data_IF_780617629236
#
_entry.id   IF_780617629236
#
_cell.length_a   1.000
_cell.length_b   1.000
_cell.length_c   1.000
_cell.angle_alpha   90.00
_cell.angle_beta   90.00
_cell.angle_gamma   90.00
#
_symmetry.space_group_name_H-M   'P 1'
#
loop_
_entity.id
_entity.type
_entity.pdbx_description
1 polymer ?
#
# COMPACT_ATOMS: atom_id res chain seq x y z
N UNK A 1 8.25 -31.16 -5.01
CA UNK A 1 9.99 -29.95 -4.78
C UNK A 1 10.57 -29.70 -6.33
N UNK A 2 10.34 -28.93 -6.17
CA UNK A 2 11.04 -28.02 -7.86
C UNK A 2 13.28 -28.30 -7.82
N UNK A 3 13.27 -28.69 -8.11
CA UNK A 3 14.77 -28.86 -8.64
C UNK A 3 15.06 -27.94 -8.88
N UNK A 4 16.18 -26.58 -8.10
CA UNK A 4 16.62 -25.65 -8.72
C UNK A 4 17.87 -25.97 -9.76
N UNK A 5 17.71 -25.94 -11.25
CA UNK A 5 18.84 -26.43 -12.13
C UNK A 5 20.02 -25.17 -11.47
N UNK A 6 21.24 -25.01 -11.59
CA UNK A 6 22.31 -24.33 -11.06
C UNK A 6 22.47 -23.74 -12.70
N UNK A 7 21.79 -22.57 -13.13
CA UNK A 7 21.23 -22.03 -13.93
C UNK A 7 21.74 -20.47 -13.67
N UNK A 8 22.26 -19.56 -14.79
CA UNK A 8 22.63 -18.24 -14.04
C UNK A 8 20.69 -17.04 -13.77
N UNK A 9 20.43 -16.74 -13.08
CA UNK A 9 19.23 -15.85 -13.19
C UNK A 9 19.48 -14.54 -12.84
N UNK A 10 18.44 -13.69 -13.89
CA UNK A 10 19.02 -11.93 -13.69
C UNK A 10 17.88 -11.61 -12.74
N UNK A 11 16.42 -12.81 -11.83
CA UNK A 11 15.96 -12.40 -11.26
C UNK A 11 16.22 -11.43 -9.84
N UNK A 12 15.89 -10.26 -9.78
CA UNK A 12 17.05 -9.74 -8.24
C UNK A 12 16.26 -10.70 -7.13
N UNK A 13 14.97 -11.22 -7.29
CA UNK A 13 14.43 -11.72 -5.83
C UNK A 13 15.95 -13.12 -5.32
N UNK A 14 15.80 -13.96 -6.55
CA UNK A 14 16.51 -14.78 -6.72
C UNK A 14 17.97 -14.30 -6.26
N UNK A 15 18.57 -13.47 -7.12
CA UNK A 15 19.91 -13.11 -6.62
C UNK A 15 19.95 -12.37 -4.85
N UNK A 16 19.19 -11.94 -4.98
CA UNK A 16 19.12 -11.50 -3.69
C UNK A 16 18.93 -12.65 -2.38
N UNK A 17 18.61 -13.99 -2.93
CA UNK A 17 18.41 -14.91 -2.01
C UNK A 17 19.84 -15.74 -1.78
N UNK A 18 20.16 -15.83 -3.10
CA UNK A 18 21.73 -16.39 -3.55
C UNK A 18 23.29 -15.30 -2.99
N UNK A 19 22.92 -13.94 -3.00
CA UNK A 19 23.66 -13.40 -1.84
C UNK A 19 23.85 -13.82 -0.73
N UNK A 20 22.65 -13.40 -0.02
CA UNK A 20 22.14 -13.70 0.71
C UNK A 20 22.62 -15.85 1.72
N UNK A 21 22.79 -16.59 1.10
CA UNK A 21 22.94 -18.15 1.16
C UNK A 21 24.52 -18.00 1.05
N UNK A 22 24.78 -18.22 0.05
CA UNK A 22 25.74 -18.45 -0.70
C UNK A 22 27.01 -18.33 -0.42
N UNK A 23 27.97 -19.30 0.56
CA UNK A 23 29.67 -18.76 1.32
C UNK A 23 30.09 -17.43 0.69
N UNK A 24 30.32 -18.39 -0.76
CA UNK A 24 30.93 -17.17 -1.62
C UNK A 24 30.41 -15.64 -1.64
N UNK A 25 29.77 -15.21 -1.43
CA UNK A 25 29.18 -13.73 -0.69
C UNK A 25 29.49 -13.43 0.63
N UNK A 26 30.36 -14.25 1.31
CA UNK A 26 30.88 -14.16 2.75
C UNK A 26 29.21 -14.21 4.08
N UNK A 27 28.26 -13.64 3.50
CA UNK A 27 26.79 -13.72 4.41
C UNK A 27 26.54 -14.94 4.57
N UNK A 28 26.41 -15.68 3.50
CA UNK A 28 25.93 -17.39 3.62
C UNK A 28 26.69 -18.10 4.68
N UNK A 29 28.18 -17.76 5.20
CA UNK A 29 28.62 -18.55 6.52
C UNK A 29 27.84 -18.15 7.86
N UNK A 30 26.87 -17.17 7.84
CA UNK A 30 26.26 -16.51 9.16
C UNK A 30 24.50 -16.47 8.80
N UNK A 31 24.28 -16.94 7.24
CA UNK A 31 22.77 -16.90 7.22
C UNK A 31 22.58 -18.05 6.69
N UNK A 32 21.57 -18.66 6.75
CA UNK A 32 21.15 -20.58 6.19
C UNK A 32 19.55 -19.82 5.87
N UNK A 33 19.32 -20.90 4.74
CA UNK A 33 18.02 -20.58 3.92
C UNK A 33 16.47 -20.81 4.83
N UNK A 34 17.17 -20.78 6.11
CA UNK A 34 15.52 -21.46 6.82
C UNK A 34 15.81 -19.80 7.94
N UNK A 35 16.29 -18.81 7.84
CA UNK A 35 16.57 -17.89 8.24
C UNK A 35 15.78 -16.83 7.20
N UNK A 36 15.19 -17.38 6.41
CA UNK A 36 14.22 -16.21 4.68
C UNK A 36 12.83 -17.20 5.27
N UNK A 37 12.12 -15.89 4.48
CA UNK A 37 10.85 -16.30 4.06
C UNK A 37 11.01 -16.68 2.41
N UNK A 38 10.86 -18.08 2.35
CA UNK A 38 10.68 -18.34 1.13
C UNK A 38 9.78 -18.35 0.17
N UNK A 39 8.74 -18.28 1.17
CA UNK A 39 7.18 -18.15 0.57
C UNK A 39 6.98 -16.40 -0.01
N UNK A 40 6.97 -15.58 0.60
CA UNK A 40 7.02 -14.21 0.22
C UNK A 40 8.10 -14.12 -1.13
N UNK A 41 9.26 -14.32 -0.59
CA UNK A 41 10.22 -14.67 -1.62
C UNK A 41 9.71 -15.02 -3.42
N UNK A 42 9.47 -16.30 -3.30
CA UNK A 42 8.47 -16.86 -4.71
C UNK A 42 7.10 -15.85 -5.01
N UNK A 43 6.64 -15.46 -4.31
CA UNK A 43 6.01 -14.19 -4.52
C UNK A 43 6.29 -13.07 -5.24
N UNK A 44 7.41 -12.84 -4.52
CA UNK A 44 8.07 -11.70 -5.47
C UNK A 44 8.69 -11.80 -6.43
N UNK A 45 9.51 -12.99 -6.76
CA UNK A 45 10.22 -13.72 -7.83
C UNK A 45 9.22 -14.01 -9.01
N UNK A 46 7.87 -14.05 -8.72
CA UNK A 46 6.67 -14.44 -9.84
C UNK A 46 6.94 -12.78 -10.13
N UNK A 47 6.42 -12.00 -8.94
CA UNK A 47 6.12 -10.11 -9.34
C UNK A 47 7.33 -9.89 -10.31
N UNK A 48 8.67 -10.43 -10.28
CA UNK A 48 9.89 -9.99 -11.16
C UNK A 48 9.39 -10.36 -12.79
N UNK A 49 9.14 -11.73 -13.05
CA UNK A 49 9.06 -12.48 -14.10
C UNK A 49 7.47 -12.05 -14.60
N UNK A 50 6.98 -11.57 -14.20
CA UNK A 50 5.47 -11.05 -14.84
C UNK A 50 6.02 -10.24 -16.11
N UNK A 51 5.50 -10.44 -17.04
CA UNK A 51 5.59 -10.03 -18.41
C UNK A 51 4.44 -8.11 -18.50
N UNK A 52 5.78 -7.32 -18.47
CA UNK A 52 4.93 -5.76 -18.98
C UNK A 52 5.32 -5.25 -20.28
N UNK A 53 4.52 -4.46 -20.94
CA UNK A 53 5.22 -3.73 -21.87
C UNK A 53 6.78 -3.21 -22.21
N UNK A 54 7.50 -3.45 -22.96
CA UNK A 54 8.31 -2.70 -23.39
C UNK A 54 8.90 -1.60 -23.56
N UNK A 55 7.65 -0.58 -23.64
CA UNK A 55 7.84 0.67 -23.76
C UNK A 55 7.82 1.40 -25.39
N UNK A 56 8.34 -0.13 -26.13
CA UNK A 56 8.56 1.03 -27.27
C UNK A 56 7.52 0.92 -28.91
N UNK A 57 6.18 1.03 -28.17
CA UNK A 57 5.21 1.19 -28.93
C UNK A 57 4.34 0.08 -29.79
N UNK A 58 4.67 -1.48 -29.27
CA UNK A 58 4.35 -1.67 -30.46
C UNK A 58 3.56 -3.09 -29.36
N UNK A 59 3.29 -4.10 -29.17
CA UNK A 59 2.82 -5.63 -28.64
C UNK A 59 3.76 -6.23 -27.86
N UNK A 60 5.20 -5.62 -27.87
CA UNK A 60 6.50 -6.71 -27.06
C UNK A 60 6.23 -6.52 -25.76
N UNK A 61 6.73 -7.12 -24.69
CA UNK A 61 6.63 -7.61 -23.05
C UNK A 61 7.78 -8.00 -22.99
N UNK A 62 8.41 -7.58 -21.77
CA UNK A 62 9.39 -7.94 -20.99
C UNK A 62 9.01 -8.15 -19.44
N UNK A 63 10.40 -8.94 -18.97
CA UNK A 63 9.77 -9.17 -17.50
C UNK A 63 9.73 -7.80 -16.73
N UNK A 64 9.08 -7.51 -15.63
CA UNK A 64 9.17 -6.35 -14.87
C UNK A 64 10.17 -5.98 -14.47
N UNK A 65 11.12 -6.27 -13.55
CA UNK A 65 12.42 -6.46 -13.28
C UNK A 65 13.02 -7.33 -13.28
N UNK A 66 14.72 -6.82 -13.94
CA UNK A 66 16.11 -7.65 -14.02
C UNK A 66 17.16 -6.98 -13.01
N UNK A 67 18.00 -7.93 -12.60
CA UNK A 67 18.88 -7.17 -12.27
C UNK A 67 20.48 -7.80 -12.47
N UNK A 68 20.79 -7.39 -13.57
CA UNK A 68 22.51 -7.13 -14.30
C UNK A 68 23.13 -6.34 -13.61
N UNK A 69 23.83 -6.68 -12.05
CA UNK A 69 24.74 -5.88 -11.65
C UNK A 69 26.73 -6.60 -11.58
N UNK A 70 27.73 -5.83 -11.82
CA UNK A 70 28.61 -6.56 -11.87
C UNK A 70 29.65 -5.77 -10.78
N UNK A 71 29.58 -6.17 -9.41
CA UNK A 71 30.37 -6.12 -8.08
C UNK A 71 31.87 -6.24 -8.23
N UNK A 72 32.50 -5.21 -8.24
CA UNK A 72 34.15 -5.45 -8.44
C UNK A 72 34.55 -5.28 -6.78
N UNK A 73 34.08 -4.15 -6.01
CA UNK A 73 34.67 -3.81 -4.74
C UNK A 73 34.31 -4.19 -3.07
N UNK A 74 34.47 -3.95 -2.66
CA UNK A 74 34.12 -4.56 -1.83
C UNK A 74 33.19 -3.34 -1.09
N UNK A 75 31.58 -3.76 -0.47
CA UNK A 75 31.04 -2.46 0.16
C UNK A 75 30.33 -3.64 1.06
N UNK A 76 29.76 -2.24 2.14
CA UNK A 76 29.13 -3.12 3.26
C UNK A 76 27.86 -3.95 3.08
N UNK A 77 27.38 -4.86 3.24
CA UNK A 77 26.78 -6.34 3.03
C UNK A 77 24.96 -5.93 3.28
N UNK A 78 25.33 -5.05 4.07
CA UNK A 78 23.96 -4.74 4.70
C UNK A 78 23.27 -3.80 3.48
N UNK A 79 24.18 -2.96 3.02
CA UNK A 79 23.87 -1.91 2.16
C UNK A 79 23.51 -2.45 0.72
N UNK A 80 24.72 -3.31 0.16
CA UNK A 80 25.00 -4.29 -1.06
C UNK A 80 22.91 -4.97 -1.44
N UNK A 81 22.57 -5.77 -0.16
CA UNK A 81 21.41 -6.47 -0.06
C UNK A 81 20.11 -5.24 0.05
N UNK A 82 20.49 -3.97 0.59
CA UNK A 82 18.71 -3.11 0.26
C UNK A 82 19.05 -2.68 -1.30
N UNK A 83 20.04 -2.71 -1.24
CA UNK A 83 20.48 -2.02 -2.82
C UNK A 83 20.03 -3.12 -3.86
N UNK A 84 19.79 -4.66 -3.78
CA UNK A 84 19.36 -5.15 -4.50
C UNK A 84 17.77 -5.55 -4.35
N UNK A 85 17.15 -5.18 -3.08
CA UNK A 85 15.94 -5.18 -2.74
C UNK A 85 14.96 -4.40 -3.32
N UNK A 86 15.78 -2.96 -3.31
CA UNK A 86 15.47 -1.72 -3.85
C UNK A 86 15.39 -2.26 -5.41
N UNK A 87 15.89 -2.91 -6.37
CA UNK A 87 15.62 -3.24 -7.79
C UNK A 87 14.37 -4.31 -7.97
N UNK A 88 14.05 -4.58 -6.51
CA UNK A 88 12.44 -4.94 -7.15
C UNK A 88 11.49 -3.92 -6.17
N UNK A 89 11.39 -3.07 -5.62
CA UNK A 89 10.78 -2.09 -4.88
C UNK A 89 10.52 -2.67 -3.58
N UNK A 90 11.67 -3.69 -3.20
CA UNK A 90 11.53 -4.14 -1.59
C UNK A 90 12.29 -3.77 -0.94
N UNK A 91 11.59 -4.17 0.55
CA UNK A 91 12.63 -3.57 1.76
C UNK A 91 13.02 -4.69 2.38
N UNK A 92 14.12 -4.97 2.93
CA UNK A 92 14.63 -6.08 3.93
C UNK A 92 14.70 -5.71 4.78
N UNK A 93 14.36 -6.20 6.35
CA UNK A 93 14.57 -5.79 7.39
C UNK A 93 14.90 -7.20 8.23
N UNK A 94 15.73 -7.00 9.51
CA UNK A 94 15.92 -7.89 10.14
C UNK A 94 15.04 -8.19 11.33
N UNK A 95 14.31 -9.01 11.71
CA UNK A 95 12.78 -9.92 12.67
C UNK A 95 12.90 -11.06 12.77
N UNK A 96 12.39 -10.86 14.27
CA UNK A 96 11.76 -12.95 14.48
C UNK A 96 13.28 -13.39 14.23
N UNK A 97 14.53 -13.03 14.00
CA UNK A 97 15.50 -13.86 14.01
C UNK A 97 15.88 -14.11 12.77
N UNK A 98 15.30 -13.79 11.69
CA UNK A 98 15.03 -13.90 10.24
C UNK A 98 15.25 -12.33 9.37
N UNK A 99 16.25 -12.81 8.40
CA UNK A 99 16.19 -11.92 7.42
C UNK A 99 14.70 -11.55 6.49
N UNK A 100 13.59 -10.70 6.47
CA UNK A 100 12.12 -10.45 6.28
C UNK A 100 13.03 -9.91 5.31
N UNK A 101 12.04 -9.92 3.67
CA UNK A 101 11.81 -9.45 2.42
C UNK A 101 10.33 -8.81 1.84
N UNK A 102 9.84 -7.52 1.93
CA UNK A 102 8.69 -7.85 1.32
C UNK A 102 8.70 -6.31 0.18
N UNK A 103 8.09 -6.79 -1.12
CA UNK A 103 7.96 -6.15 -1.89
C UNK A 103 6.64 -5.22 -2.05
N UNK A 104 6.70 -3.83 -2.35
CA UNK A 104 5.45 -3.21 -2.80
C UNK A 104 4.90 -3.48 -3.72
N UNK A 105 3.57 -4.25 -3.48
CA UNK A 105 3.02 -5.28 -4.99
C UNK A 105 1.51 -5.15 -4.38
N UNK A 106 0.83 -5.31 -5.61
CA UNK A 106 -0.79 -5.56 -5.67
C UNK A 106 -1.05 -6.37 -3.59
N UNK A 107 -1.75 -5.65 -3.23
CA UNK A 107 -2.32 -6.80 -1.59
C UNK A 107 -2.93 -7.65 -2.22
N UNK A 108 -2.97 -9.03 -1.37
CA UNK A 108 -3.98 -10.02 -1.25
C UNK A 108 -5.07 -9.77 -1.05
N UNK A 109 -5.97 -9.60 -1.76
CA UNK A 109 -7.61 -9.27 -1.16
C UNK A 109 -8.03 -10.17 -0.48
N UNK A 110 -7.24 -11.91 -0.27
CA UNK A 110 -8.24 -12.50 0.87
C UNK A 110 -7.73 -11.89 1.97
N UNK A 111 -5.80 -11.73 2.24
CA UNK A 111 -5.67 -10.81 3.46
C UNK A 111 -6.17 -9.41 3.69
N UNK A 112 -7.09 -8.58 3.28
CA UNK A 112 -7.82 -7.64 3.08
C UNK A 112 -8.54 -7.23 5.05
N UNK A 113 -8.12 -6.78 5.40
CA UNK A 113 -8.83 -6.25 7.01
C UNK A 113 -9.65 -4.64 6.78
N UNK A 114 -10.56 -4.37 7.80
CA UNK A 114 -11.34 -3.52 7.75
C UNK A 114 -11.33 -3.23 9.40
N UNK A 115 -11.35 -1.71 8.98
CA UNK A 115 -11.66 -0.53 10.66
C UNK A 115 -12.76 0.03 10.31
N UNK A 116 -13.30 0.53 11.38
CA UNK A 116 -14.26 1.44 11.36
C UNK A 116 -13.55 2.57 12.42
N UNK A 117 -14.10 4.15 12.26
CA UNK A 117 -13.92 4.80 13.15
C UNK A 117 -14.61 4.37 14.43
N UNK A 118 -15.56 3.88 15.07
CA UNK A 118 -15.90 3.30 16.06
C UNK A 118 -14.99 2.17 16.66
N UNK A 119 -14.27 1.96 15.94
CA UNK A 119 -13.34 0.78 16.50
C UNK A 119 -11.94 1.27 16.82
N UNK A 120 -12.24 2.88 16.92
CA UNK A 120 -10.88 3.84 17.48
C UNK A 120 -10.97 4.25 18.22
N UNK A 121 -9.97 4.26 19.20
CA UNK A 121 -9.40 5.07 20.57
C UNK A 121 -9.42 6.25 20.33
N UNK A 122 -10.15 7.40 20.80
CA UNK A 122 -9.62 8.66 20.59
C UNK A 122 -10.09 8.98 19.02
N UNK A 123 -8.53 9.25 18.23
CA UNK A 123 -9.18 9.93 16.91
C UNK A 123 -7.87 9.57 16.14
N UNK A 124 -7.94 9.06 14.73
CA UNK A 124 -7.25 8.67 13.77
C UNK A 124 -6.47 10.45 13.76
N UNK A 125 -5.31 9.80 13.46
CA UNK A 125 -4.20 10.94 13.03
C UNK A 125 -3.99 11.12 11.61
N UNK A 126 -3.78 11.86 10.67
CA UNK A 126 -3.68 11.93 9.29
C UNK A 126 -1.97 13.04 8.78
N UNK A 127 -1.35 12.27 8.37
CA UNK A 127 -0.27 12.97 8.14
C UNK A 127 -0.23 13.13 6.49
N UNK A 128 0.76 13.88 6.05
CA UNK A 128 1.36 13.84 4.55
C UNK A 128 2.23 14.97 4.42
N UNK A 129 3.21 14.38 3.19
CA UNK A 129 4.42 15.49 2.96
C UNK A 129 3.49 17.18 2.38
N UNK A 130 4.71 17.96 2.72
CA UNK A 130 4.13 19.46 2.35
C UNK A 130 4.20 19.23 0.62
N UNK A 131 3.77 20.49 0.07
CA UNK A 131 3.43 20.34 -1.18
C UNK A 131 5.20 20.89 -1.51
N UNK A 132 6.30 21.31 -0.91
CA UNK A 132 7.51 21.49 -1.02
C UNK A 132 8.14 20.11 -1.51
N UNK A 133 7.84 19.02 -0.70
CA UNK A 133 8.33 17.54 -1.04
C UNK A 133 7.87 16.60 -1.96
N UNK A 134 6.91 17.42 -2.92
CA UNK A 134 6.21 16.56 -4.10
C UNK A 134 7.04 16.63 -5.25
N UNK A 135 7.17 15.58 -5.84
CA UNK A 135 8.03 15.69 -7.06
C UNK A 135 6.67 15.34 -8.59
N UNK A 136 7.19 15.90 -9.58
CA UNK A 136 6.54 15.81 -11.02
C UNK A 136 7.30 15.27 -11.93
N UNK A 137 8.57 14.76 -11.68
CA UNK A 137 9.72 14.33 -12.35
C UNK A 137 10.62 13.52 -11.55
N UNK A 138 11.14 12.56 -12.46
CA UNK A 138 12.27 11.65 -11.76
C UNK A 138 13.26 11.45 -13.51
N UNK A 139 14.66 12.08 -12.85
CA UNK A 139 15.39 11.61 -13.88
C UNK A 139 16.16 10.31 -12.54
N UNK A 140 16.66 9.36 -13.90
CA UNK A 140 16.98 8.02 -13.56
C UNK A 140 18.55 7.27 -14.46
N UNK A 141 19.19 7.37 -13.63
CA UNK A 141 20.74 7.14 -14.49
C UNK A 141 20.19 5.33 -14.57
N UNK A 142 20.78 4.40 -15.21
CA UNK A 142 20.92 3.01 -16.04
C UNK A 142 22.35 3.13 -16.86
N UNK A 143 22.11 1.57 -16.97
CA UNK A 143 23.74 1.22 -17.08
C UNK A 143 23.23 0.76 -18.84
N UNK A 144 23.55 1.37 -19.81
CA UNK A 144 22.96 1.37 -21.06
C UNK A 144 24.20 0.26 -21.78
N UNK A 145 23.36 -0.84 -22.14
CA UNK A 145 24.27 -2.11 -22.94
C UNK A 145 24.38 -1.75 -24.35
N UNK A 146 23.63 -0.76 -25.29
CA UNK A 146 23.61 -0.04 -26.45
C UNK A 146 25.02 0.76 -26.63
N UNK A 147 25.47 1.45 -25.21
CA UNK A 147 26.78 2.42 -25.08
C UNK A 147 27.91 1.73 -23.66
N UNK A 148 28.06 0.57 -24.52
CA UNK A 148 29.05 -0.36 -23.45
C UNK A 148 28.80 -0.43 -22.26
N UNK A 149 27.82 -0.09 -21.53
CA UNK A 149 27.35 -0.28 -20.06
C UNK A 149 27.51 1.21 -19.78
N UNK A 150 27.69 2.17 -20.11
CA UNK A 150 28.23 3.65 -19.38
C UNK A 150 26.64 4.26 -18.80
N UNK A 151 26.75 4.52 -17.96
CA UNK A 151 25.35 5.33 -17.36
C UNK A 151 24.75 6.60 -18.17
N UNK A 152 24.08 6.15 -18.50
CA UNK A 152 23.16 6.90 -19.04
C UNK A 152 21.68 7.36 -18.34
N UNK A 153 20.85 8.85 -18.50
CA UNK A 153 19.98 9.28 -17.99
C UNK A 153 18.70 9.34 -18.78
N UNK A 154 18.04 8.53 -18.32
CA UNK A 154 16.52 8.84 -18.36
C UNK A 154 15.55 9.93 -17.58
N UNK A 155 14.89 10.29 -18.85
CA UNK A 155 13.54 11.37 -17.44
C UNK A 155 11.96 11.03 -17.79
N UNK A 156 11.44 10.64 -16.67
CA UNK A 156 9.85 10.73 -16.63
C UNK A 156 8.97 11.86 -15.81
N UNK A 157 8.14 12.02 -16.65
CA UNK A 157 7.52 13.85 -16.40
C UNK A 157 6.04 13.77 -16.66
N UNK A 158 5.24 13.78 -15.10
CA UNK A 158 3.76 13.21 -15.21
C UNK A 158 3.34 15.05 -15.42
N UNK A 159 2.53 15.17 -16.55
CA UNK A 159 1.76 16.53 -16.67
C UNK A 159 1.25 16.99 -16.39
N UNK A 160 0.01 15.95 -15.43
CA UNK A 160 -1.07 16.58 -14.51
C UNK A 160 -0.25 17.08 -13.15
N UNK A 161 0.50 16.61 -12.47
CA UNK A 161 1.44 16.43 -11.41
C UNK A 161 2.01 17.76 -11.64
N UNK A 162 2.84 18.16 -12.53
CA UNK A 162 3.18 19.83 -13.12
C UNK A 162 2.56 20.55 -13.42
N UNK A 163 1.59 20.34 -13.56
CA UNK A 163 0.03 21.16 -13.56
C UNK A 163 -0.17 21.64 -11.98
N UNK A 164 -0.41 20.79 -11.31
CA UNK A 164 -0.53 20.81 -9.48
C UNK A 164 0.73 21.48 -9.11
N UNK A 165 2.07 20.91 -9.31
CA UNK A 165 3.06 21.12 -7.95
C UNK A 165 4.43 21.96 -8.85
N UNK A 166 4.01 22.19 -10.39
CA UNK A 166 4.64 22.96 -11.04
C UNK A 166 5.89 21.79 -11.29
N UNK A 167 7.52 22.12 -11.78
CA UNK A 167 8.32 21.09 -12.30
C UNK A 167 9.01 21.37 -11.28
N UNK A 168 8.88 19.99 -10.59
CA UNK A 168 10.08 19.34 -9.72
C UNK A 168 10.51 18.18 -9.58
N UNK A 169 11.91 18.18 -9.35
CA UNK A 169 12.93 16.86 -10.04
C UNK A 169 12.88 16.16 -8.89
N UNK A 170 12.90 14.74 -8.87
CA UNK A 170 13.64 14.11 -7.92
C UNK A 170 14.92 13.28 -9.15
N UNK A 171 16.18 13.03 -8.27
CA UNK A 171 16.89 11.90 -9.07
C UNK A 171 17.18 10.65 -8.47
N UNK A 172 17.17 9.64 -9.08
CA UNK A 172 17.54 8.24 -8.22
C UNK A 172 18.33 7.13 -8.99
N UNK A 173 19.59 6.76 -8.90
CA UNK A 173 19.96 5.30 -10.12
C UNK A 173 19.35 4.32 -9.46
N UNK A 174 18.93 3.82 -10.90
CA UNK A 174 18.39 2.16 -11.50
C UNK A 174 19.82 1.57 -10.68
N UNK A 175 19.91 0.69 -9.89
CA UNK A 175 20.95 -0.16 -9.74
C UNK A 175 20.47 -1.54 -10.59
N UNK A 176 21.27 -2.02 -11.25
CA UNK A 176 20.98 -3.38 -12.17
C UNK A 176 19.79 -3.67 -12.85
N UNK A 177 19.87 -1.61 -13.84
CA UNK A 177 18.84 -1.83 -14.69
C UNK A 177 19.57 -1.39 -15.86
N UNK A 178 19.08 -2.16 -16.58
CA UNK A 178 20.29 -2.04 -18.21
C UNK A 178 18.66 -1.87 -19.33
N UNK A 179 17.85 -1.47 -18.98
CA UNK A 179 16.39 -0.89 -20.02
C UNK A 179 16.27 0.16 -19.47
N UNK A 180 16.02 1.02 -20.41
CA UNK A 180 15.10 2.10 -20.77
C UNK A 180 13.69 2.63 -19.64
N UNK A 181 13.06 1.38 -20.56
CA UNK A 181 11.20 1.37 -20.02
C UNK A 181 11.45 0.86 -18.59
N UNK A 182 12.40 -0.01 -17.84
CA UNK A 182 12.13 -0.11 -16.76
C UNK A 182 12.76 0.86 -15.75
N UNK A 183 13.88 1.65 -16.12
CA UNK A 183 14.47 2.81 -15.38
C UNK A 183 13.37 4.07 -15.21
N UNK A 184 12.60 4.51 -16.39
CA UNK A 184 11.48 5.10 -16.56
C UNK A 184 10.61 4.34 -15.77
N UNK A 185 9.75 3.09 -15.47
CA UNK A 185 8.77 3.00 -14.21
C UNK A 185 9.26 2.92 -12.82
N UNK A 186 10.66 2.65 -12.87
CA UNK A 186 11.48 2.69 -11.27
C UNK A 186 11.14 4.20 -11.03
N UNK A 187 11.33 5.37 -12.00
CA UNK A 187 11.26 6.72 -11.89
C UNK A 187 9.53 7.04 -11.40
N UNK A 188 8.72 6.55 -12.27
CA UNK A 188 7.47 6.67 -11.71
C UNK A 188 6.65 6.40 -10.74
N UNK A 189 7.67 5.19 -10.40
CA UNK A 189 7.42 4.37 -9.07
C UNK A 189 8.03 5.32 -8.12
N UNK A 190 8.54 5.99 -7.70
CA UNK A 190 9.16 7.01 -7.24
C UNK A 190 8.46 8.36 -7.18
N UNK A 191 7.72 9.05 -7.99
CA UNK A 191 6.61 9.87 -7.69
C UNK A 191 5.39 9.73 -8.01
N UNK A 192 4.90 8.70 -8.32
CA UNK A 192 3.71 7.97 -8.15
C UNK A 192 3.15 7.29 -6.16
N UNK A 193 4.53 7.02 -5.85
CA UNK A 193 5.00 6.43 -3.99
C UNK A 193 4.92 7.97 -3.32
N UNK A 194 5.21 9.00 -3.66
CA UNK A 194 5.68 10.44 -3.34
C UNK A 194 4.41 11.12 -3.10
N UNK A 195 3.28 11.17 -4.12
CA UNK A 195 2.09 11.64 -4.32
C UNK A 195 1.38 10.94 -3.56
N UNK A 196 1.14 9.85 -3.29
CA UNK A 196 0.18 8.59 -2.43
C UNK A 196 1.11 8.82 -1.07
N UNK A 197 1.46 9.74 -0.34
CA UNK A 197 2.30 9.73 0.85
C UNK A 197 1.72 9.76 1.87
N UNK A 198 0.34 9.53 1.70
CA UNK A 198 -0.97 9.94 3.40
C UNK A 198 -0.70 9.12 4.12
N UNK A 199 -0.34 9.32 5.45
CA UNK A 199 -0.14 8.44 6.39
C UNK A 199 -1.21 8.17 7.53
N UNK A 200 -1.72 7.16 8.35
CA UNK A 200 -2.78 7.40 9.18
C UNK A 200 -2.14 6.87 10.50
N UNK A 201 -2.00 7.36 11.36
CA UNK A 201 -1.87 6.83 12.70
C UNK A 201 -3.08 6.43 13.71
N UNK A 202 -4.06 5.48 13.99
CA UNK A 202 -4.79 4.87 14.68
C UNK A 202 -4.38 3.87 16.09
N UNK A 203 -5.16 3.94 17.13
CA UNK A 203 -5.13 3.31 18.33
C UNK A 203 -6.35 2.51 18.23
N UNK A 204 -6.74 1.52 18.29
CA UNK A 204 -7.55 0.32 18.21
C UNK A 204 -7.31 -0.56 19.50
N UNK A 205 -8.36 -1.19 20.50
CA UNK A 205 -8.36 -2.35 21.11
C UNK A 205 -7.71 -3.96 20.47
N UNK A 206 -8.30 -4.78 21.19
CA UNK A 206 -7.86 -6.11 20.93
C UNK A 206 -8.10 -6.25 19.40
N UNK A 207 -8.92 -6.10 18.29
CA UNK A 207 -9.35 -5.87 17.03
C UNK A 207 -7.66 -6.05 16.42
N UNK A 208 -6.83 -4.75 16.94
CA UNK A 208 -5.97 -4.28 16.33
C UNK A 208 -4.79 -5.32 16.06
N UNK A 209 -4.86 -6.57 16.67
CA UNK A 209 -3.93 -7.89 16.16
C UNK A 209 -4.30 -8.14 14.55
N UNK A 210 -4.93 -8.08 14.41
CA UNK A 210 -4.99 -8.56 13.00
C UNK A 210 -4.46 -7.65 11.78
N UNK A 211 -4.02 -6.95 12.27
CA UNK A 211 -3.35 -6.09 11.21
C UNK A 211 -2.11 -5.76 12.02
N UNK A 212 -1.26 -7.14 11.19
CA UNK A 212 0.17 -7.12 10.33
C UNK A 212 0.84 -6.38 9.79
N UNK A 213 1.82 -5.94 9.86
CA UNK A 213 2.86 -5.28 8.99
C UNK A 213 3.18 -6.07 7.65
N UNK A 214 2.44 -5.16 6.66
CA UNK A 214 2.27 -5.66 5.57
C UNK A 214 0.67 -5.58 4.81
N UNK A 215 0.09 -5.71 5.46
CA UNK A 215 -1.18 -6.19 5.44
C UNK A 215 -1.83 -4.99 4.81
N UNK A 216 -3.40 -5.07 3.96
CA UNK A 216 -4.16 -3.81 3.43
C UNK A 216 -4.89 -4.12 4.61
N UNK A 217 -5.54 -2.75 4.74
CA UNK A 217 -7.08 -2.45 5.32
C UNK A 217 -7.74 -1.31 4.92
N UNK A 218 -8.87 -1.33 4.70
CA UNK A 218 -10.10 -0.83 4.18
C UNK A 218 -10.04 0.45 5.55
N UNK A 219 -10.78 1.79 5.51
CA UNK A 219 -10.70 2.70 6.92
C UNK A 219 -11.59 3.42 6.57
N UNK A 220 -13.19 2.84 6.95
CA UNK A 220 -14.39 4.11 7.00
C UNK A 220 -14.25 4.86 8.11
N UNK A 221 -13.96 6.04 8.19
CA UNK A 221 -14.29 6.99 8.52
C UNK A 221 -15.21 7.99 8.02
N UNK A 222 -15.92 8.05 8.83
CA UNK A 222 -17.63 8.59 9.02
C UNK A 222 -16.86 10.56 8.55
N UNK A 223 -16.40 10.77 9.62
CA UNK A 223 -16.05 12.33 9.60
C UNK A 223 -15.45 12.62 8.31
N UNK A 224 -14.48 11.98 7.65
CA UNK A 224 -14.06 12.09 6.92
C UNK A 224 -14.55 12.39 5.73
N UNK A 225 -15.51 11.29 5.09
CA UNK A 225 -16.29 10.56 4.25
C UNK A 225 -17.39 11.53 3.78
N UNK A 226 -17.63 12.39 5.08
CA UNK A 226 -19.32 12.80 5.02
C UNK A 226 -20.37 12.03 5.20
N UNK A 227 -20.39 10.81 5.21
CA UNK A 227 -21.17 9.31 5.44
C UNK A 227 -21.22 7.82 6.53
N UNK A 228 -22.21 7.25 6.60
CA UNK A 228 -22.20 6.50 7.65
C UNK A 228 -22.05 5.52 6.92
N UNK A 229 -20.39 4.51 6.63
CA UNK A 229 -20.16 3.48 5.78
C UNK A 229 -19.60 2.26 6.54
N UNK A 230 -19.72 2.74 8.00
CA UNK A 230 -19.19 1.96 9.10
C UNK A 230 -19.96 1.49 9.85
N UNK A 231 -19.82 0.75 10.77
CA UNK A 231 -20.28 0.33 12.24
C UNK A 231 -20.10 -0.94 12.69
N UNK A 232 -20.77 -2.10 13.11
CA UNK A 232 -20.68 -3.08 14.14
C UNK A 232 -22.15 -3.35 13.71
N UNK A 233 -22.02 -5.12 13.24
CA UNK A 233 -23.45 -5.94 12.92
C UNK A 233 -23.93 -6.57 14.52
N UNK A 234 -24.70 -6.38 14.41
CA UNK A 234 -25.85 -6.74 15.38
C UNK A 234 -26.41 -8.26 15.61
N UNK A 235 -27.14 -8.68 14.25
CA UNK A 235 -27.34 -9.99 13.98
C UNK A 235 -27.05 -9.91 12.62
N UNK A 236 -27.08 -11.42 12.16
CA UNK A 236 -27.38 -11.88 10.83
C UNK A 236 -28.35 -12.86 10.67
N UNK A 237 -28.84 -12.45 9.56
CA UNK A 237 -29.96 -13.65 9.48
C UNK A 237 -29.72 -14.84 7.65
N UNK A 238 -29.23 -15.78 7.81
CA UNK A 238 -28.48 -15.94 6.66
C UNK A 238 -30.04 -16.47 5.47
N UNK A 239 -30.90 -17.13 5.96
CA UNK A 239 -32.16 -17.45 5.12
C UNK A 239 -32.33 -16.18 4.12
N UNK A 240 -32.48 -14.97 5.37
CA UNK A 240 -33.05 -13.72 4.91
C UNK A 240 -32.26 -12.71 4.06
N UNK A 241 -30.68 -13.04 4.08
CA UNK A 241 -29.72 -12.96 3.43
C UNK A 241 -29.61 -11.56 4.20
N UNK A 242 -29.90 -11.31 5.52
CA UNK A 242 -30.50 -10.15 5.78
C UNK A 242 -28.77 -9.42 7.07
N UNK A 243 -28.16 -8.63 7.13
CA UNK A 243 -27.52 -8.51 8.47
C UNK A 243 -28.08 -6.80 8.92
N UNK A 244 -28.57 -6.45 10.23
CA UNK A 244 -28.70 -5.76 10.93
C UNK A 244 -27.92 -4.97 11.66
N UNK A 245 -27.56 -3.77 11.36
CA UNK A 245 -26.28 -3.04 11.66
C UNK A 245 -26.57 -2.18 12.96
N UNK A 246 -25.92 -1.70 13.53
CA UNK A 246 -26.30 -0.97 14.97
C UNK A 246 -26.78 0.28 14.87
N UNK A 247 -26.84 0.79 13.38
CA UNK A 247 -27.15 2.21 13.20
C UNK A 247 -27.85 2.49 11.97
N UNK A 248 -28.57 3.35 11.59
CA UNK A 248 -28.89 3.44 9.93
C UNK A 248 -27.50 3.98 9.27
N UNK A 249 -27.24 2.93 7.56
CA UNK A 249 -26.33 3.26 7.04
C UNK A 249 -26.69 4.30 5.87
N UNK A 250 -25.69 5.09 5.29
CA UNK A 250 -26.00 5.67 3.93
C UNK A 250 -25.56 4.66 2.82
N UNK A 251 -26.12 3.46 2.77
CA UNK A 251 -25.64 2.74 2.06
C UNK A 251 -26.80 2.86 0.64
N UNK A 252 -26.47 2.44 -0.62
CA UNK A 252 -27.70 2.42 -1.58
C UNK A 252 -27.25 0.76 -2.59
N UNK A 253 -28.79 0.54 -2.71
CA UNK A 253 -28.42 -0.53 -3.50
C UNK A 253 -27.44 -1.03 -4.81
N UNK A 254 -26.52 -2.27 -4.83
CA UNK A 254 -25.23 -2.24 -5.51
C UNK A 254 -24.10 -1.54 -4.80
N UNK A 255 -24.27 -1.26 -3.69
CA UNK A 255 -23.17 -0.55 -3.07
C UNK A 255 -22.75 -2.42 -2.60
N UNK A 256 -20.85 -2.29 -2.17
CA UNK A 256 -20.54 -3.09 -1.70
C UNK A 256 -20.09 -3.43 0.06
N UNK A 257 -21.18 -4.64 0.40
CA UNK A 257 -21.00 -4.77 2.36
C UNK A 257 -19.46 -5.64 1.96
N UNK A 258 -18.79 -4.65 3.32
CA UNK A 258 -17.70 -6.01 3.79
C UNK A 258 -18.21 -6.07 4.98
N UNK A 259 -17.83 -7.52 5.40
CA UNK A 259 -17.86 -8.37 6.91
C UNK A 259 -16.69 -8.54 7.30
N UNK A 260 -16.32 -8.52 8.73
CA UNK A 260 -15.44 -10.09 8.95
C UNK A 260 -16.44 -11.17 9.19
N UNK A 261 -16.17 -12.30 8.75
CA UNK A 261 -16.35 -13.33 9.14
C UNK A 261 -15.69 -14.06 10.96
N UNK A 262 -16.44 -15.08 10.72
CA UNK A 262 -16.21 -16.06 12.25
C UNK A 262 -14.66 -17.01 11.68
N UNK A 263 -14.26 -17.08 10.48
CA UNK A 263 -13.03 -17.32 9.80
C UNK A 263 -12.03 -16.19 9.88
N UNK A 264 -12.07 -15.10 10.80
CA UNK A 264 -11.07 -14.07 10.51
C UNK A 264 -11.12 -13.08 9.34
N UNK A 265 -11.78 -14.03 7.87
CA UNK A 265 -11.55 -13.71 6.61
C UNK A 265 -12.92 -12.56 6.59
N UNK A 266 -12.26 -11.58 5.83
CA UNK A 266 -13.20 -10.43 5.31
C UNK A 266 -14.23 -10.68 3.93
N UNK A 267 -15.46 -11.00 4.21
CA UNK A 267 -15.98 -11.25 2.82
C UNK A 267 -16.53 -10.01 2.40
N UNK A 268 -17.05 -9.81 0.89
CA UNK A 268 -17.64 -8.98 0.33
C UNK A 268 -18.99 -9.17 -0.01
N UNK A 269 -19.98 -8.40 -0.34
CA UNK A 269 -20.91 -9.24 -0.85
C UNK A 269 -21.43 -7.73 -1.05
N UNK A 270 -22.54 -8.17 -1.93
CA UNK A 270 -23.17 -6.63 -3.08
C UNK A 270 -24.79 -6.62 -2.13
N UNK A 271 -24.99 -5.10 -1.95
CA UNK A 271 -26.09 -4.83 -1.05
C UNK A 271 -27.46 -4.56 -2.43
N UNK A 272 -28.39 -5.45 -1.92
CA UNK A 272 -29.53 -5.50 -2.85
C UNK A 272 -30.59 -4.28 -2.39
N UNK A 273 -30.87 -4.69 -0.96
CA UNK A 273 -32.00 -3.35 -0.51
C UNK A 273 -31.60 -2.88 0.70
N UNK A 274 -32.21 -1.54 1.72
CA UNK A 274 -31.64 -0.90 2.32
C UNK A 274 -32.79 -0.79 3.26
N UNK A 275 -33.47 -1.30 4.31
CA UNK A 275 -34.58 -1.19 5.12
C UNK A 275 -34.20 -0.44 6.60
N UNK A 276 -34.17 0.67 6.61
CA UNK A 276 -33.62 1.50 7.80
C UNK A 276 -32.50 0.77 8.35
N UNK A 277 -32.00 -0.38 8.85
CA UNK A 277 -30.56 -0.64 9.84
C UNK A 277 -30.90 -2.07 9.47
N UNK A 278 -31.35 -2.71 8.36
CA UNK A 278 -31.70 -4.35 7.40
C UNK A 278 -30.83 -3.88 6.47
N UNK A 279 -29.59 -4.53 6.39
CA UNK A 279 -29.20 -4.25 4.71
C UNK A 279 -29.19 -5.93 4.59
N UNK A 280 -30.14 -5.59 3.37
CA UNK A 280 -30.69 -7.14 2.20
C UNK A 280 -29.12 -7.54 0.80
N UNK A 281 -28.71 -8.65 1.24
CA UNK A 281 -27.51 -9.01 0.35
C UNK A 281 -28.20 -10.11 -0.95
N UNK A 282 -27.36 -9.77 -1.91
CA UNK A 282 -27.36 -10.76 -2.65
C UNK A 282 -27.01 -11.78 -3.01
N UNK A 283 -26.25 -12.16 -2.05
CA UNK A 283 -25.74 -13.68 -1.83
C UNK A 283 -25.30 -13.69 0.08
N UNK A 284 -25.54 -14.74 0.54
CA UNK A 284 -25.33 -15.50 1.93
C UNK A 284 -23.72 -15.16 1.77
N UNK A 285 -23.12 -15.08 2.98
CA UNK A 285 -21.64 -15.37 3.55
C UNK A 285 -21.39 -16.69 3.76
N UNK A 286 -20.37 -17.02 3.26
CA UNK A 286 -19.87 -18.76 3.46
C UNK A 286 -19.90 -19.02 4.66
N UNK A 287 -19.38 -17.99 5.83
CA UNK A 287 -19.45 -18.09 7.12
C UNK A 287 -20.39 -17.31 8.00
N UNK A 288 -20.54 -17.08 9.00
CA UNK A 288 -21.85 -16.53 9.93
C UNK A 288 -20.91 -14.95 9.83
N UNK A 289 -21.09 -13.63 10.06
CA UNK A 289 -20.29 -12.89 10.75
C UNK A 289 -20.39 -13.12 12.64
N UNK A 290 -18.78 -12.85 12.88
CA UNK A 290 -19.12 -12.81 14.55
C UNK A 290 -20.14 -11.47 15.02
N UNK A 291 -20.66 -11.89 16.30
CA UNK A 291 -21.57 -10.85 16.90
C UNK A 291 -20.36 -9.85 16.89
N UNK A 292 -20.98 -8.35 16.95
CA UNK A 292 -20.23 -7.31 17.09
C UNK A 292 -19.20 -6.93 16.10
N UNK A 293 -19.26 -7.72 15.05
CA UNK A 293 -18.22 -7.86 13.93
C UNK A 293 -18.55 -6.47 12.63
N UNK A 294 -16.77 -5.97 12.97
CA UNK A 294 -17.16 -4.29 12.10
C UNK A 294 -17.24 -4.95 10.85
N UNK A 295 -18.17 -3.95 10.43
CA UNK A 295 -18.75 -3.65 9.14
C UNK A 295 -18.47 -2.32 8.22
N UNK A 296 -17.84 -2.47 6.84
CA UNK A 296 -17.49 -1.31 6.31
C UNK A 296 -18.17 -1.36 4.64
N UNK A 297 -18.95 -0.35 4.05
CA UNK A 297 -19.22 0.25 2.91
C UNK A 297 -18.53 0.82 1.83
N UNK A 298 -18.26 0.05 0.27
CA UNK A 298 -17.30 0.43 -0.19
C UNK A 298 -18.46 1.25 -1.52
N UNK A 299 -19.05 2.47 -1.04
CA UNK A 299 -19.83 2.81 -2.21
C UNK A 299 -19.52 3.21 -3.63
N UNK A 300 -19.82 3.04 -4.60
CA UNK A 300 -19.65 2.96 -5.96
C UNK A 300 -18.98 4.33 -6.48
N UNK A 301 -19.48 5.39 -5.87
CA UNK A 301 -19.50 6.49 -5.81
C UNK A 301 -18.43 7.40 -5.03
N UNK A 302 -18.28 7.04 -3.62
CA UNK A 302 -17.19 7.09 -2.19
C UNK A 302 -16.08 6.11 -2.03
N UNK A 303 -14.76 5.92 -2.92
CA UNK A 303 -14.18 4.80 -2.80
C UNK A 303 -13.81 5.23 -0.83
N UNK A 304 -14.12 4.00 -0.53
CA UNK A 304 -12.89 3.14 0.89
C UNK A 304 -11.28 3.77 1.12
N UNK A 305 -10.88 4.06 2.14
CA UNK A 305 -10.02 4.70 2.16
C UNK A 305 -8.74 3.28 2.27
N UNK A 306 -7.85 2.91 1.41
CA UNK A 306 -7.21 1.99 2.05
C UNK A 306 -5.93 2.16 2.53
N UNK A 307 -4.88 1.57 3.19
CA UNK A 307 -3.84 1.37 4.31
C UNK A 307 -3.15 0.44 4.20
N UNK A 308 -1.90 0.36 4.11
CA UNK A 308 -0.92 -0.42 4.31
C UNK A 308 -0.23 -0.44 5.43
N UNK A 309 -0.40 -1.24 6.07
CA UNK A 309 0.38 -1.25 7.66
C UNK A 309 2.00 -1.34 7.29
N UNK A 310 2.52 -0.43 7.87
CA UNK A 310 3.85 -0.04 8.06
C UNK A 310 4.18 -0.76 9.67
N UNK A 311 3.75 -0.54 10.49
CA UNK A 311 4.31 -1.08 11.59
C UNK A 311 3.20 -0.94 12.89
N UNK A 312 3.31 -1.79 13.44
CA UNK A 312 2.04 -2.27 14.94
C UNK A 312 2.77 -2.18 15.97
N UNK A 313 2.26 -1.46 16.89
CA UNK A 313 3.08 -1.18 18.24
C UNK A 313 1.68 -2.04 19.66
N UNK A 314 2.15 -2.75 20.03
CA UNK A 314 1.05 -2.98 21.23
C UNK A 314 1.74 -1.93 22.57
N UNK A 315 0.54 -1.74 23.03
CA UNK A 315 0.59 -0.83 24.81
C UNK A 315 0.17 -1.72 25.53
N UNK A 316 1.21 -2.30 26.57
CA UNK A 316 0.78 -3.29 27.60
C UNK A 316 0.05 -2.76 28.74
N UNK A 317 0.08 -0.76 28.95
CA UNK A 317 -0.95 -0.60 30.12
C UNK A 317 -1.94 0.03 29.81
N UNK A 318 -2.55 -0.32 28.81
CA UNK A 318 -3.65 0.31 27.75
C UNK A 318 -4.14 -0.78 27.73
N UNK A 319 -3.66 -1.83 26.86
CA UNK A 319 -4.16 -3.68 26.11
C UNK A 319 -4.76 -2.77 24.62
N UNK A 320 -4.02 -1.54 24.18
CA UNK A 320 -4.40 -1.03 22.95
C UNK A 320 -3.32 -1.11 21.78
N UNK A 321 -3.68 -1.19 20.48
CA UNK A 321 -2.42 -1.92 19.40
C UNK A 321 -2.38 -0.10 18.88
N UNK A 322 -1.29 0.42 18.24
CA UNK A 322 -1.61 1.39 17.64
C UNK A 322 -0.49 1.16 15.96
N UNK A 323 -1.40 1.38 15.26
CA UNK A 323 -1.07 0.97 13.86
C UNK A 323 -1.02 2.16 13.38
N UNK A 324 0.34 2.05 12.46
CA UNK A 324 0.46 3.51 11.58
C UNK A 324 0.62 2.44 10.12
N UNK A 325 -0.13 3.42 8.89
CA UNK A 325 -0.29 2.62 7.50
C UNK A 325 0.04 4.01 6.77
N UNK A 326 0.28 3.44 5.37
CA UNK A 326 0.60 4.17 4.25
C UNK A 326 -0.88 4.15 3.39
N UNK A 327 -1.25 4.94 2.68
CA UNK A 327 -2.43 4.98 1.61
C UNK A 327 -1.99 3.78 0.17
N UNK A 328 -2.67 3.24 0.04
CA UNK A 328 -2.71 2.37 -0.57
C UNK A 328 -3.65 2.51 -2.01
N UNK A 329 -2.89 2.79 -3.00
CA UNK A 329 -3.79 2.83 -4.22
C UNK A 329 -3.62 1.51 -5.06
N UNK A 330 -3.96 0.60 -5.49
CA UNK A 330 -4.14 -0.47 -6.60
C UNK A 330 -3.67 -0.08 -7.75
N UNK A 331 -4.92 1.12 -8.02
CA UNK A 331 -4.47 1.87 -9.74
C UNK A 331 -2.76 2.37 -10.12
N UNK A 332 -1.98 2.55 -9.01
CA UNK A 332 -0.85 3.05 -8.96
C UNK A 332 0.31 2.03 -9.74
N UNK A 333 -0.01 0.58 -9.37
CA UNK A 333 1.01 -0.25 -10.28
C UNK A 333 0.57 -0.53 -11.86
N UNK A 334 -0.60 -0.36 -11.85
CA UNK A 334 -1.21 -0.18 -13.84
C UNK A 334 -0.70 1.19 -14.24
N UNK A 335 -0.75 2.33 -13.21
CA UNK A 335 -0.05 3.18 -14.10
C UNK A 335 1.40 3.67 -14.23
N UNK A 336 1.76 2.63 -13.66
CA UNK A 336 3.19 2.24 -13.77
C UNK A 336 4.12 1.58 -14.61
N UNK A 337 2.80 0.64 -14.64
CA UNK A 337 3.44 -0.49 -15.65
C UNK A 337 3.06 -0.58 -16.79
N UNK A 338 1.67 0.24 -17.21
CA UNK A 338 1.12 0.25 -18.21
C UNK A 338 0.46 2.00 -18.94
N UNK A 339 1.34 2.71 -18.11
CA UNK A 339 1.08 3.92 -17.88
C UNK A 339 -0.42 4.30 -18.31
N UNK A 340 -0.99 3.63 -16.99
CA UNK A 340 -2.47 3.71 -17.44
C UNK A 340 -3.09 5.31 -16.69
N UNK A 341 -4.15 5.79 -16.41
CA UNK A 341 -4.63 7.08 -16.13
C UNK A 341 -4.42 6.57 -14.05
N UNK A 342 -3.98 7.09 -13.46
CA UNK A 342 -4.28 6.61 -11.60
C UNK A 342 -6.10 7.29 -11.51
N UNK A 343 -5.87 5.85 -11.19
CA UNK A 343 -7.43 6.54 -10.66
C UNK A 343 -7.78 6.96 -9.30
N UNK A 344 -8.03 7.72 -9.04
CA UNK A 344 -8.22 8.71 -7.69
C UNK A 344 -9.76 9.09 -7.23
N UNK A 345 -10.46 8.11 -7.16
CA UNK A 345 -11.83 8.30 -7.21
C UNK A 345 -12.29 8.99 -5.27
N UNK A 346 -13.19 10.34 -5.71
CA UNK A 346 -13.19 10.65 -4.45
C UNK A 346 -13.57 10.17 -3.01
N UNK A 347 -12.76 10.49 -1.78
CA UNK A 347 -12.84 9.46 -0.49
C UNK A 347 -14.31 10.35 -0.03
N UNK A 348 -14.26 11.43 0.10
CA UNK A 348 -14.81 12.84 0.65
C UNK A 348 -15.84 13.38 -0.11
N UNK A 349 -17.50 13.52 0.26
CA UNK A 349 -18.32 14.36 -0.30
C UNK A 349 -18.30 15.63 0.60
N UNK A 350 -17.38 15.80 1.57
CA UNK A 350 -17.14 17.24 2.42
C UNK A 350 -16.86 18.10 1.15
N UNK A 351 -17.46 19.40 1.12
CA UNK A 351 -17.01 20.48 0.33
C UNK A 351 -15.45 20.90 0.68
N UNK A 352 -14.52 20.47 0.13
CA UNK A 352 -12.96 21.09 0.53
C UNK A 352 -13.09 22.50 -0.23
N UNK A 353 -14.14 23.17 0.36
CA UNK A 353 -14.27 24.95 -0.30
C UNK A 353 -12.83 25.61 0.80
N UNK A 354 -12.40 26.78 -0.27
CA UNK A 354 -11.60 27.78 0.52
C UNK A 354 -12.68 28.53 1.09
N UNK A 355 -12.57 28.92 2.88
CA UNK A 355 -13.75 29.26 3.42
C UNK A 355 -13.18 31.02 2.72
N UNK A 356 -14.50 31.45 2.37
CA UNK A 356 -14.30 33.04 2.31
C UNK A 356 -15.16 33.42 3.23
N UNK A 357 -14.03 34.20 3.95
CA UNK A 357 -15.19 34.66 5.13
C UNK A 357 -14.65 34.45 6.44
N UNK A 358 -13.53 34.46 7.19
CA UNK A 358 -13.62 34.21 8.92
C UNK A 358 -15.06 34.49 9.82
N UNK A 359 -15.72 34.61 9.04
CA UNK A 359 -17.25 34.72 10.34
C UNK A 359 -17.61 33.54 10.72
N UNK A 360 -18.04 32.62 10.11
CA UNK A 360 -19.00 31.43 10.65
C UNK A 360 -18.79 29.78 10.29
N UNK A 361 -17.21 29.57 10.74
CA UNK A 361 -16.92 28.08 10.65
C UNK A 361 -16.85 28.32 12.55
N UNK A 362 -17.74 27.69 13.19
CA UNK A 362 -17.73 27.07 14.24
C UNK A 362 -17.96 25.19 13.95
N UNK A 363 -17.21 24.43 14.02
CA UNK A 363 -17.03 23.15 13.86
C UNK A 363 -15.70 22.55 12.79
N UNK A 364 -14.60 22.76 13.87
CA UNK A 364 -13.53 21.60 13.00
C UNK A 364 -12.60 22.55 12.50
N UNK A 365 -11.35 23.13 13.62
CA UNK A 365 -10.43 23.36 13.10
C UNK A 365 -9.35 22.52 12.64
N UNK A 366 -9.22 22.53 11.64
CA UNK A 366 -7.74 21.35 11.00
C UNK A 366 -6.75 22.74 10.89
N UNK A 367 -5.58 22.47 11.79
CA UNK A 367 -4.40 23.19 11.99
C UNK A 367 -3.69 22.56 11.47
N UNK A 368 -3.52 23.19 10.06
CA UNK A 368 -2.08 22.58 9.44
C UNK A 368 -0.59 23.36 10.56
N UNK A 369 -0.06 23.01 11.17
CA UNK A 369 1.00 23.33 11.90
C UNK A 369 1.99 23.42 10.86
N UNK A 370 2.48 25.42 10.01
CA UNK A 370 3.77 25.60 10.06
C UNK A 370 4.29 25.97 11.23
N UNK A 371 5.63 25.75 11.13
CA UNK A 371 6.43 25.76 12.77
C UNK A 371 6.71 27.41 12.99
N UNK A 372 6.32 27.55 14.80
CA UNK A 372 6.55 28.80 15.07
C UNK A 372 5.35 28.42 16.46
N UNK A 373 6.12 28.63 17.34
CA UNK A 373 5.69 28.53 19.26
C UNK A 373 4.35 29.24 19.24
N UNK A 374 3.56 28.62 19.63
CA UNK A 374 3.08 29.45 21.02
C UNK A 374 1.63 28.43 22.01
N UNK A 375 1.79 28.93 22.98
CA UNK A 375 1.15 27.92 24.02
C UNK A 375 -0.47 27.66 24.06
N UNK A 376 -0.73 26.80 24.38
CA UNK A 376 -2.54 26.64 25.03
C UNK A 376 -3.24 28.29 26.06
N UNK A 377 -4.41 28.34 25.90
CA UNK A 377 -5.03 28.77 26.88
C UNK A 377 -5.76 27.43 27.27
N UNK A 378 -6.05 27.60 28.52
CA UNK A 378 -6.80 26.51 29.46
C UNK A 378 -8.66 26.25 29.18
#
# INVERSE_FOLDING_TARGET
MGHLNGGWSNNPAWIWFDVLTEPRFGLGRRVTADMLDKWELYRIAQRCDQKVPDGKGGTGTEPRFLFDVYIQSQADAWQVIKDIAAGFNGMTFWGNNMFNVISDMPADTTKLQILTRASVVGKPNYSSGSEKNRYSSALINFSDPDNHYQDRTTAVMFPDLVKQFKFKQTQLTAIGCTRESEAQRRGGWAVYSNYLDRLITLQTGLDGFAYVPGTVFAFADERFSGRVYGGRVVSYNAGLKAVTTDRGTSAVPGDTLMIRTQGGIVENRVIQAVNGTQLILATAFSSAPAPDAVFVIDAGQLRLQYFRVMNLTFNDEENTYTITGAEYNASKYDAVDNNARLDIPPVSLIPTGVCLSARKCRGIELRFSETGAAHLPR
#
